data_IF_034250494674
#
_entry.id   IF_034250494674
#
_cell.length_a   1.000
_cell.length_b   1.000
_cell.length_c   1.000
_cell.angle_alpha   90.00
_cell.angle_beta   90.00
_cell.angle_gamma   90.00
#
_symmetry.space_group_name_H-M   'P 1'
#
loop_
_entity.id
_entity.type
_entity.pdbx_description
1 polymer ?
#
# COMPACT_ATOMS: atom_id res chain seq x y z
N UNK A 1 -53.78 -4.68 1.05
CA UNK A 1 -52.78 -5.27 2.01
C UNK A 1 -52.72 -4.64 3.09
N UNK A 2 -52.63 -5.00 4.59
CA UNK A 2 -52.47 -4.18 5.89
C UNK A 2 -50.95 -4.51 5.63
N UNK A 3 -50.35 -3.59 5.73
CA UNK A 3 -48.95 -3.35 6.26
C UNK A 3 -48.92 -3.76 7.84
N UNK A 4 -48.04 -4.61 8.12
CA UNK A 4 -47.88 -5.01 9.78
C UNK A 4 -47.51 -3.82 10.69
N UNK A 5 -47.47 -3.39 10.82
CA UNK A 5 -46.49 -1.94 11.68
C UNK A 5 -45.36 -2.60 12.41
N UNK A 6 -45.65 -3.50 13.19
CA UNK A 6 -44.78 -4.50 13.62
C UNK A 6 -43.45 -4.94 12.88
N UNK A 7 -43.60 -5.57 11.74
CA UNK A 7 -42.99 -5.74 10.60
C UNK A 7 -42.18 -4.65 10.24
N UNK A 8 -42.87 -3.08 9.80
CA UNK A 8 -42.10 -2.01 9.81
C UNK A 8 -40.90 -1.39 10.60
N UNK A 9 -41.55 -1.53 12.17
CA UNK A 9 -40.61 -1.33 13.11
C UNK A 9 -39.43 -2.11 13.31
N UNK A 10 -39.66 -3.74 12.64
CA UNK A 10 -38.87 -4.17 13.23
C UNK A 10 -37.33 -4.36 11.94
N UNK A 11 -37.99 -3.82 10.98
CA UNK A 11 -36.84 -3.81 9.40
C UNK A 11 -36.30 -2.27 9.73
N UNK A 12 -37.01 -1.53 9.92
CA UNK A 12 -36.22 -0.12 10.19
C UNK A 12 -34.87 -0.02 11.47
N UNK A 13 -35.24 -0.97 12.45
CA UNK A 13 -34.28 -1.48 13.37
C UNK A 13 -33.27 -2.41 13.12
N UNK A 14 -32.85 -2.85 11.99
CA UNK A 14 -32.06 -3.52 11.53
C UNK A 14 -31.31 -3.08 10.65
N UNK A 15 -32.11 -1.65 9.54
CA UNK A 15 -31.57 -0.79 8.83
C UNK A 15 -30.76 0.02 9.79
N UNK A 16 -31.25 0.65 11.04
CA UNK A 16 -30.36 1.36 11.87
C UNK A 16 -28.94 0.85 12.01
N UNK A 17 -29.31 -0.39 12.64
CA UNK A 17 -28.09 -1.73 12.68
C UNK A 17 -27.14 -1.32 11.96
N UNK A 18 -27.40 -1.70 10.59
CA UNK A 18 -26.30 -1.90 9.71
C UNK A 18 -25.66 -0.33 8.88
N UNK A 19 -26.32 0.58 9.20
CA UNK A 19 -25.87 2.32 9.23
C UNK A 19 -25.12 2.10 9.97
N UNK A 20 -25.43 1.86 11.12
CA UNK A 20 -24.46 2.52 12.38
C UNK A 20 -23.11 1.78 12.41
N UNK A 21 -23.34 -0.06 11.54
CA UNK A 21 -21.90 -0.38 11.58
C UNK A 21 -21.29 -0.03 10.11
N UNK A 22 -21.77 0.23 9.07
CA UNK A 22 -21.17 0.78 8.10
C UNK A 22 -20.34 2.51 8.30
N UNK A 23 -21.31 3.24 9.08
CA UNK A 23 -20.45 4.50 9.40
C UNK A 23 -19.07 4.16 10.68
N UNK A 24 -18.85 3.77 11.64
CA UNK A 24 -18.11 3.21 12.17
C UNK A 24 -16.61 2.16 11.34
N UNK A 25 -17.44 1.86 10.45
CA UNK A 25 -16.24 1.26 9.43
C UNK A 25 -15.43 2.58 8.74
N UNK A 26 -16.87 3.07 8.27
CA UNK A 26 -16.21 3.95 6.97
C UNK A 26 -15.06 5.11 8.34
N UNK A 27 -15.80 5.40 9.59
CA UNK A 27 -14.77 6.49 9.84
C UNK A 27 -12.90 5.82 10.74
N UNK A 28 -13.69 4.22 10.64
CA UNK A 28 -12.41 4.00 11.21
C UNK A 28 -11.27 3.42 10.02
N UNK A 29 -11.50 3.62 8.93
CA UNK A 29 -11.09 3.73 7.64
C UNK A 29 -10.04 4.76 7.17
N UNK A 30 -11.05 6.03 7.35
CA UNK A 30 -10.68 7.19 7.72
C UNK A 30 -9.77 7.91 8.33
N UNK A 31 -9.95 6.77 9.82
CA UNK A 31 -8.88 7.74 10.90
C UNK A 31 -7.87 7.22 10.71
N UNK A 32 -7.59 5.79 10.13
CA UNK A 32 -6.19 4.62 9.26
C UNK A 32 -5.29 5.13 8.31
N UNK A 33 -6.38 6.54 7.45
CA UNK A 33 -5.52 6.81 6.19
C UNK A 33 -5.09 8.20 6.99
N UNK A 34 -5.79 8.51 7.38
CA UNK A 34 -4.89 9.99 8.18
C UNK A 34 -3.51 9.73 8.70
N UNK A 35 -3.65 8.34 9.85
CA UNK A 35 -2.58 8.24 10.77
C UNK A 35 -1.31 8.02 9.36
N UNK A 36 -1.54 6.73 8.83
CA UNK A 36 -0.68 6.33 7.33
C UNK A 36 0.17 7.58 7.00
N UNK A 37 -0.92 8.39 6.00
CA UNK A 37 -0.28 9.68 5.73
C UNK A 37 0.58 10.83 6.64
N UNK A 38 0.35 10.78 8.19
CA UNK A 38 0.97 11.85 8.95
C UNK A 38 2.68 11.20 8.94
N UNK A 39 2.41 9.80 9.01
CA UNK A 39 3.95 9.09 9.13
C UNK A 39 4.59 9.00 7.71
N UNK A 40 3.89 9.10 6.40
CA UNK A 40 4.59 9.12 5.19
C UNK A 40 5.09 10.48 5.54
N UNK A 41 4.07 11.62 5.66
CA UNK A 41 4.70 13.42 5.70
C UNK A 41 5.88 13.06 6.52
N UNK A 42 5.93 12.58 7.89
CA UNK A 42 6.87 12.88 8.74
C UNK A 42 8.24 11.88 8.48
N UNK A 43 7.95 11.18 7.17
CA UNK A 43 8.96 10.65 6.92
C UNK A 43 10.19 11.46 5.86
N UNK A 44 8.60 12.18 4.83
CA UNK A 44 9.24 13.36 4.11
C UNK A 44 9.94 14.12 4.97
N UNK A 45 9.66 14.94 5.50
CA UNK A 45 9.60 15.91 6.76
C UNK A 45 11.49 15.22 7.42
N UNK A 46 11.93 14.25 7.16
CA UNK A 46 13.20 14.11 7.99
C UNK A 46 14.12 14.71 7.16
N UNK A 47 13.72 14.91 5.74
CA UNK A 47 15.02 15.51 4.64
C UNK A 47 14.23 16.88 4.33
N UNK A 48 13.23 17.57 4.42
CA UNK A 48 12.93 18.91 4.52
C UNK A 48 11.98 18.86 2.93
N UNK A 49 11.30 17.50 2.68
CA UNK A 49 10.74 17.09 1.15
C UNK A 49 9.02 17.02 1.71
N UNK A 50 7.88 17.03 0.57
CA UNK A 50 6.77 16.96 0.93
C UNK A 50 6.37 16.20 -0.28
N UNK A 51 5.36 15.55 0.76
CA UNK A 51 4.40 14.47 -0.25
C UNK A 51 3.84 15.25 -1.06
N UNK A 52 4.00 15.25 -2.67
CA UNK A 52 3.25 15.87 -3.49
C UNK A 52 1.90 14.32 -3.47
N UNK A 53 2.59 13.57 -3.92
CA UNK A 53 1.47 12.38 -4.59
C UNK A 53 1.29 11.33 -3.96
N UNK A 54 0.42 10.83 -3.07
CA UNK A 54 0.40 9.03 -2.44
C UNK A 54 -0.64 8.51 -2.33
N UNK A 55 -0.78 6.98 -2.40
CA UNK A 55 -1.54 6.38 -1.90
C UNK A 55 -1.44 5.61 -0.64
N UNK A 56 -2.68 5.09 0.07
CA UNK A 56 -2.40 4.43 1.08
C UNK A 56 -3.35 3.04 1.50
N UNK A 57 -3.16 2.30 1.71
CA UNK A 57 -4.13 0.62 1.83
C UNK A 57 -3.19 0.28 3.18
N UNK A 58 -4.66 -0.26 3.92
CA UNK A 58 -4.67 -1.46 5.04
C UNK A 58 -3.12 -0.09 6.22
N UNK A 59 -2.47 -0.98 6.48
CA UNK A 59 -1.59 0.02 7.02
C UNK A 59 -0.19 0.26 7.13
N UNK A 60 -0.38 0.16 5.02
CA UNK A 60 0.62 0.71 4.37
C UNK A 60 0.63 1.79 3.79
N UNK A 61 1.75 2.78 3.33
CA UNK A 61 1.17 4.04 2.52
C UNK A 61 2.81 4.23 1.53
N UNK A 62 2.44 4.67 0.02
CA UNK A 62 3.81 5.13 -1.04
C UNK A 62 3.25 6.38 -1.12
N UNK A 63 4.26 7.47 -1.29
CA UNK A 63 4.06 8.46 -1.79
C UNK A 63 5.38 9.41 -2.31
N UNK A 64 5.45 10.31 -2.87
CA UNK A 64 6.85 10.99 -3.68
C UNK A 64 6.26 12.25 -3.44
N UNK A 65 7.78 13.12 -3.34
CA UNK A 65 7.58 14.24 -4.24
C UNK A 65 8.33 14.35 -5.32
N UNK A 66 7.31 14.90 -5.89
CA UNK A 66 7.46 14.89 -7.64
C UNK A 66 8.83 16.13 -8.34
N UNK A 67 8.97 17.43 -7.11
CA UNK A 67 9.97 18.18 -7.36
C UNK A 67 11.15 17.65 -7.04
N UNK A 68 11.46 17.02 -5.78
CA UNK A 68 13.01 16.18 -5.72
C UNK A 68 13.03 14.54 -6.00
N UNK A 69 11.83 14.30 -7.05
CA UNK A 69 12.16 12.73 -7.12
C UNK A 69 12.40 11.81 -6.34
N UNK A 70 12.02 11.82 -4.68
CA UNK A 70 11.98 11.01 -4.29
C UNK A 70 10.83 9.99 -3.45
N UNK A 71 11.03 8.91 -3.52
CA UNK A 71 9.48 8.09 -3.32
C UNK A 71 9.95 7.64 -1.81
N UNK A 72 8.71 7.80 -1.12
CA UNK A 72 8.29 7.64 0.65
C UNK A 72 7.72 6.13 0.66
N UNK A 73 8.43 5.47 1.45
CA UNK A 73 7.54 4.56 1.70
C UNK A 73 7.43 4.42 3.22
N UNK A 74 5.79 3.92 3.68
CA UNK A 74 5.84 3.71 5.31
C UNK A 74 5.14 2.40 5.48
N UNK A 75 5.00 1.43 6.11
CA UNK A 75 4.30 0.89 6.81
C UNK A 75 4.47 -0.01 8.50
N UNK A 76 3.46 -0.07 8.63
CA UNK A 76 2.77 -0.64 10.30
C UNK A 76 2.73 -1.66 10.67
N UNK A 77 3.95 -1.73 11.46
CA UNK A 77 3.81 -3.14 12.42
C UNK A 77 3.34 -3.78 13.02
N UNK A 78 3.40 -5.06 14.04
CA UNK A 78 3.35 -5.13 15.06
C UNK A 78 4.83 -4.69 16.02
N UNK A 79 5.51 -5.08 14.96
CA UNK A 79 7.06 -5.11 15.69
C UNK A 79 7.40 -3.63 15.40
N UNK A 80 6.34 -2.47 15.05
CA UNK A 80 7.05 -1.05 14.76
C UNK A 80 6.82 -0.47 13.49
N UNK A 81 7.04 0.90 13.06
CA UNK A 81 6.53 1.47 12.42
C UNK A 81 8.44 1.38 11.12
N UNK A 82 7.77 0.82 9.95
CA UNK A 82 8.96 1.08 9.05
C UNK A 82 8.85 2.04 7.88
N UNK A 83 9.95 3.10 8.13
CA UNK A 83 9.98 4.16 7.05
C UNK A 83 11.26 3.56 5.96
N UNK A 84 10.80 4.34 4.83
CA UNK A 84 12.06 4.11 3.49
C UNK A 84 11.64 5.04 2.50
N UNK A 85 12.96 5.19 2.01
CA UNK A 85 12.80 6.31 0.98
C UNK A 85 14.08 6.10 -0.05
N UNK A 86 13.82 6.70 -1.21
CA UNK A 86 14.51 6.23 -2.73
C UNK A 86 14.66 7.02 -3.07
N UNK A 87 15.75 8.10 -4.06
CA UNK A 87 15.57 8.68 -4.30
C UNK A 87 15.87 8.28 -6.04
N UNK A 88 14.94 8.56 -6.99
CA UNK A 88 14.52 8.47 -8.39
C UNK A 88 16.18 8.77 -9.09
N UNK A 89 16.86 9.44 -8.85
CA UNK A 89 18.45 9.95 -9.89
C UNK A 89 19.50 8.55 -8.97
N UNK A 90 19.17 7.99 -8.40
CA UNK A 90 19.96 7.09 -7.80
C UNK A 90 19.50 5.61 -8.16
N UNK A 91 18.31 5.10 -8.94
CA UNK A 91 17.79 4.12 -9.39
C UNK A 91 17.45 3.97 -10.80
N UNK A 92 18.44 2.96 -11.71
CA UNK A 92 18.51 2.58 -12.65
C UNK A 92 16.97 2.12 -13.35
N UNK A 93 16.50 1.53 -12.20
CA UNK A 93 14.96 0.44 -12.33
C UNK A 93 14.30 -0.24 -11.42
N UNK A 94 12.88 0.17 -11.51
CA UNK A 94 12.40 -0.34 -9.93
C UNK A 94 11.49 -1.66 -11.19
N UNK A 95 11.07 -2.75 -10.62
CA UNK A 95 10.51 -3.96 -10.79
C UNK A 95 10.15 -4.42 -9.25
N UNK A 96 8.87 -5.35 -10.09
CA UNK A 96 8.27 -6.04 -8.93
C UNK A 96 8.93 -7.80 -8.54
N UNK A 97 8.93 -7.77 -7.11
CA UNK A 97 9.60 -9.08 -7.18
C UNK A 97 8.03 -9.59 -6.26
N UNK A 98 7.47 -10.90 -7.12
CA UNK A 98 6.52 -11.33 -6.21
C UNK A 98 6.75 -12.88 -5.99
N UNK A 99 7.24 -13.06 -5.16
CA UNK A 99 7.68 -14.66 -4.58
C UNK A 99 6.23 -15.70 -4.38
N UNK A 100 5.94 -16.26 -4.60
CA UNK A 100 4.95 -17.46 -4.52
C UNK A 100 5.09 -18.65 -3.90
N UNK A 101 4.24 -18.70 -3.38
CA UNK A 101 4.54 -20.51 -2.66
C UNK A 101 3.40 -21.22 -3.27
N UNK A 102 3.73 -22.55 -3.76
CA UNK A 102 2.64 -23.61 -4.02
C UNK A 102 2.24 -24.47 -2.72
N UNK A 103 1.13 -24.40 -2.64
CA UNK A 103 0.59 -25.81 -1.39
C UNK A 103 -0.16 -26.24 -2.40
N UNK A 104 -0.25 -27.66 -2.11
CA UNK A 104 -0.91 -29.00 -2.02
C UNK A 104 -2.57 -28.91 -1.01
N UNK A 105 -3.21 -29.37 -0.89
CA UNK A 105 -4.07 -30.01 -0.19
C UNK A 105 -4.87 -30.97 -1.28
N UNK A 106 -5.76 -31.47 -0.41
CA UNK A 106 -6.84 -32.28 -0.93
C UNK A 106 -7.79 -31.90 -2.49
N UNK A 107 -7.84 -30.74 -2.94
CA UNK A 107 -8.86 -29.89 -3.04
C UNK A 107 -8.07 -29.78 -4.85
N UNK A 108 -6.32 -30.05 -4.57
CA UNK A 108 -5.30 -29.41 -5.44
C UNK A 108 -4.30 -28.78 -5.31
N UNK A 109 -3.64 -28.05 -6.21
CA UNK A 109 -2.28 -27.23 -6.18
C UNK A 109 -3.05 -25.82 -6.13
N UNK A 110 -3.00 -25.17 -4.87
CA UNK A 110 -2.85 -23.53 -5.27
C UNK A 110 -1.87 -22.74 -5.16
N UNK A 111 -1.54 -21.95 -5.80
CA UNK A 111 -0.02 -20.80 -5.28
C UNK A 111 -0.87 -19.49 -4.78
N UNK A 112 -0.24 -19.15 -3.44
CA UNK A 112 -0.38 -17.65 -2.82
C UNK A 112 1.03 -16.95 -3.06
N UNK A 113 0.98 -15.84 -3.29
CA UNK A 113 1.72 -14.76 -2.61
C UNK A 113 2.30 -14.93 -1.45
N UNK A 114 3.28 -15.38 -1.22
CA UNK A 114 4.24 -15.45 0.00
C UNK A 114 5.09 -13.64 0.58
N UNK A 115 5.36 -13.09 -0.48
CA UNK A 115 6.19 -11.76 -0.33
C UNK A 115 5.66 -11.18 -1.61
N UNK A 116 5.45 -9.64 -1.51
CA UNK A 116 5.74 -8.63 -2.63
C UNK A 116 5.88 -7.64 -2.21
N UNK A 117 6.80 -7.50 -3.29
CA UNK A 117 8.16 -6.41 -3.18
C UNK A 117 8.23 -5.29 -4.20
N UNK A 118 8.75 -4.01 -4.42
CA UNK A 118 8.68 -3.47 -5.03
C UNK A 118 10.31 -2.97 -5.28
N UNK A 119 10.84 -3.24 -6.12
CA UNK A 119 12.76 -3.64 -5.64
C UNK A 119 13.30 -2.59 -6.39
N UNK A 120 14.14 -1.43 -5.96
CA UNK A 120 14.69 -0.65 -6.60
C UNK A 120 16.43 -1.18 -6.99
N UNK A 121 16.77 -1.11 -8.38
CA UNK A 121 17.96 -1.54 -8.60
C UNK A 121 18.62 0.03 -8.90
N UNK A 122 19.87 0.27 -8.03
CA UNK A 122 20.42 0.66 -7.72
C UNK A 122 21.48 1.55 -9.13
N UNK A 123 21.41 2.47 -9.57
CA UNK A 123 22.84 3.02 -11.10
C UNK A 123 24.17 2.53 -10.47
N UNK A 124 24.51 3.21 -9.41
CA UNK A 124 25.76 2.59 -8.85
C UNK A 124 25.77 1.13 -8.40
N UNK A 125 26.39 0.12 -9.08
CA UNK A 125 26.70 -1.35 -9.06
C UNK A 125 26.97 -1.66 -7.68
N UNK A 126 27.47 -1.41 -7.22
CA UNK A 126 28.42 -1.33 -5.89
C UNK A 126 27.18 -0.78 -4.52
N UNK A 127 26.28 -0.62 -4.52
CA UNK A 127 25.10 -0.13 -3.92
C UNK A 127 24.18 -1.66 -4.16
N UNK A 128 23.66 -1.91 -2.89
CA UNK A 128 22.74 -2.95 -2.80
C UNK A 128 21.43 -2.72 -3.47
N UNK A 129 20.51 -3.81 -3.92
CA UNK A 129 18.99 -3.11 -3.54
C UNK A 129 18.14 -2.80 -2.58
N UNK A 130 16.99 -1.74 -3.10
CA UNK A 130 16.20 -1.91 -2.15
C UNK A 130 15.18 -2.04 -2.18
N UNK A 131 14.26 -2.73 -1.65
CA UNK A 131 12.99 -3.21 -1.91
C UNK A 131 11.98 -2.62 -0.80
N UNK A 132 10.75 -1.87 -1.26
CA UNK A 132 9.26 -1.90 -0.59
C UNK A 132 8.46 -2.83 -0.10
N UNK A 133 8.59 -3.54 0.91
CA UNK A 133 8.01 -4.79 1.19
C UNK A 133 6.37 -4.25 1.28
N UNK A 134 5.46 -4.20 0.02
CA UNK A 134 4.12 -4.21 0.12
C UNK A 134 3.04 -5.22 0.49
N UNK A 135 3.97 -6.50 0.77
CA UNK A 135 2.94 -7.71 1.19
C UNK A 135 3.94 -8.75 1.90
N UNK A 136 3.63 -9.47 2.97
CA UNK A 136 4.17 -10.53 3.45
C UNK A 136 3.24 -11.24 4.17
N UNK A 137 2.93 -12.47 4.00
CA UNK A 137 1.99 -13.40 3.77
C UNK A 137 1.98 -13.63 5.95
N UNK A 138 3.25 -13.36 6.23
CA UNK A 138 3.48 -13.60 7.98
C UNK A 138 3.34 -12.58 8.53
N UNK A 139 3.04 -11.45 8.09
CA UNK A 139 2.42 -9.98 8.99
C UNK A 139 0.84 -9.60 8.47
N UNK A 140 0.85 -9.54 7.05
CA UNK A 140 -0.46 -8.97 6.40
C UNK A 140 -1.41 -10.36 5.97
N UNK A 141 -1.42 -11.14 6.47
CA UNK A 141 -2.21 -12.11 5.92
C UNK A 141 -2.12 -13.24 4.63
N UNK A 142 -3.19 -13.86 4.35
CA UNK A 142 -2.86 -15.21 3.84
C UNK A 142 -3.22 -14.46 2.13
N UNK A 143 -4.02 -13.38 2.01
CA UNK A 143 -4.37 -13.03 0.77
C UNK A 143 -4.02 -11.36 0.44
N UNK A 144 -3.70 -11.20 -0.99
CA UNK A 144 -3.78 -9.96 -1.75
C UNK A 144 -4.88 -9.23 -1.47
N UNK A 145 -4.93 -8.05 -1.01
CA UNK A 145 -6.49 -7.19 -0.71
C UNK A 145 -6.67 -6.14 -1.90
N UNK A 146 -5.26 -5.73 -3.01
CA UNK A 146 -5.22 -4.86 -4.04
C UNK A 146 -3.95 -4.69 -3.89
N UNK A 147 -2.81 -5.04 -3.25
CA UNK A 147 -0.97 -4.71 -3.05
C UNK A 147 -0.52 -4.63 -4.19
N UNK A 148 -1.11 -5.86 -5.37
CA UNK A 148 -0.48 -6.21 -6.31
C UNK A 148 -0.41 -4.71 -7.27
N UNK A 149 -2.32 -4.60 -7.52
CA UNK A 149 -2.41 -3.21 -7.89
C UNK A 149 -1.80 -2.22 -8.02
N UNK A 150 -1.39 -1.90 -6.47
CA UNK A 150 -0.61 -0.62 -6.15
C UNK A 150 0.83 -0.70 -6.42
N UNK A 151 1.71 -1.95 -6.51
CA UNK A 151 2.62 -1.99 -6.88
C UNK A 151 2.86 -2.38 -8.16
N UNK A 152 2.19 -2.62 -8.84
CA UNK A 152 2.56 -2.33 -10.86
C UNK A 152 1.92 -0.98 -10.54
N UNK A 153 1.07 -0.25 -10.32
CA UNK A 153 0.78 1.31 -10.36
C UNK A 153 2.13 2.06 -10.07
N UNK A 154 2.68 2.29 -9.12
CA UNK A 154 3.53 2.45 -8.60
C UNK A 154 4.98 2.33 -9.32
N UNK A 155 4.94 1.00 -9.67
CA UNK A 155 6.55 0.84 -10.62
C UNK A 155 6.16 1.06 -11.63
N UNK A 156 5.30 1.39 -12.39
CA UNK A 156 4.69 1.95 -13.73
C UNK A 156 5.22 4.05 -13.58
N UNK A 157 4.62 4.63 -12.21
CA UNK A 157 4.90 5.68 -12.13
C UNK A 157 6.64 5.94 -12.09
N UNK A 158 7.16 5.11 -11.37
CA UNK A 158 8.61 5.30 -10.95
C UNK A 158 9.36 5.21 -12.13
N UNK A 159 9.29 4.52 -12.81
CA UNK A 159 9.74 3.75 -14.32
C UNK A 159 9.78 4.85 -15.41
N UNK A 160 8.25 5.19 -15.56
CA UNK A 160 8.57 6.78 -16.57
C UNK A 160 9.06 8.14 -15.80
N UNK A 161 9.26 8.04 -14.56
CA UNK A 161 9.88 9.46 -13.70
C UNK A 161 11.77 9.03 -14.37
N UNK A 162 11.98 7.26 -14.06
CA UNK A 162 13.38 7.18 -14.31
C UNK A 162 13.89 7.79 -15.68
N UNK A 163 12.96 7.10 -16.78
CA UNK A 163 13.24 7.31 -18.07
C UNK A 163 13.22 9.10 -18.51
N UNK A 164 12.46 9.91 -17.80
CA UNK A 164 11.88 11.69 -18.01
C UNK A 164 13.24 11.91 -17.42
N UNK A 165 13.94 11.51 -16.27
CA UNK A 165 14.89 11.91 -15.63
C UNK A 165 16.45 11.61 -16.80
N UNK A 166 16.35 10.31 -17.44
CA UNK A 166 17.67 10.58 -18.12
C UNK A 166 17.58 11.00 -19.72
N UNK A 167 16.33 11.27 -20.16
CA UNK A 167 16.13 12.04 -20.87
C UNK A 167 16.69 13.83 -20.97
N UNK A 168 16.80 14.60 -19.55
CA UNK A 168 16.89 15.79 -19.63
C UNK A 168 18.19 16.13 -19.04
N UNK A 169 18.89 14.91 -19.23
CA UNK A 169 20.61 15.19 -18.98
C UNK A 169 21.67 15.23 -20.43
#
# INVERSE_FOLDING_TARGET
MKIDQGKIITALFFLLIFSITFILLYLSRRKREKQNLVLLNREADKNNLRVSKFNTWGNTSIGMDETANVVFFTKKTADGDTGLQMAIAETEKCRIDNIKRTQSNEDGNYTLTEKLELVFEPRDKKKGEMAFPFFNMAYDGAMLTGELQQAEKWCRIINERITGFAQNK
#
